data_IF_699060051831
#
_entry.id   IF_699060051831
#
_cell.length_a   1.000
_cell.length_b   1.000
_cell.length_c   1.000
_cell.angle_alpha   90.00
_cell.angle_beta   90.00
_cell.angle_gamma   90.00
#
_symmetry.space_group_name_H-M   'P 1'
#
loop_
_entity.id
_entity.type
_entity.pdbx_description
1 polymer ?
#
# COMPACT_ATOMS: atom_id res chain seq x y z
N UNK A 1 11.58 3.00 3.87
CA UNK A 1 10.36 2.97 2.61
C UNK A 1 10.97 3.53 1.61
N UNK A 2 11.00 3.03 0.58
CA UNK A 2 11.06 3.33 -0.53
C UNK A 2 10.49 4.67 -0.99
N UNK A 3 11.27 5.90 -1.47
CA UNK A 3 10.54 6.91 -2.16
C UNK A 3 9.86 6.76 -2.82
N UNK A 4 9.21 6.23 -3.38
CA UNK A 4 8.45 6.25 -4.73
C UNK A 4 7.03 6.52 -4.27
N UNK A 5 6.85 5.50 -2.76
CA UNK A 5 5.61 5.76 -1.68
C UNK A 5 5.45 7.09 -1.71
N UNK A 6 6.53 8.14 -0.99
CA UNK A 6 5.93 9.11 -0.27
C UNK A 6 5.81 9.88 -1.45
N UNK A 7 6.47 10.02 -2.90
CA UNK A 7 6.61 10.32 -4.30
C UNK A 7 5.04 10.53 -4.10
N UNK A 8 4.59 8.85 -4.83
CA UNK A 8 3.12 9.29 -5.30
C UNK A 8 1.78 9.70 -4.46
N UNK A 9 1.87 9.55 -2.60
CA UNK A 9 1.84 10.17 -1.91
C UNK A 9 1.46 11.74 -2.01
N UNK A 10 2.42 12.23 -2.28
CA UNK A 10 2.56 13.95 -2.44
C UNK A 10 1.55 14.12 -3.75
N UNK A 11 1.71 13.48 -4.66
CA UNK A 11 0.83 13.48 -6.08
C UNK A 11 -0.74 12.76 -5.97
N UNK A 12 -0.87 12.15 -5.06
CA UNK A 12 -2.09 12.09 -4.72
C UNK A 12 -2.27 12.87 -4.19
N UNK A 13 -2.04 13.82 -3.00
CA UNK A 13 -2.34 14.97 -2.25
C UNK A 13 -2.43 16.27 -2.90
N UNK A 14 -1.87 16.56 -4.23
CA UNK A 14 -1.75 18.34 -4.96
C UNK A 14 -3.20 17.50 -5.44
N UNK A 15 -3.62 16.13 -6.04
CA UNK A 15 -4.21 15.71 -7.33
C UNK A 15 -5.72 16.05 -6.63
N UNK A 16 -5.93 15.55 -5.26
CA UNK A 16 -6.97 15.71 -4.80
C UNK A 16 -7.53 16.45 -3.57
N UNK A 17 -6.88 17.50 -3.26
CA UNK A 17 -6.89 18.62 -2.51
C UNK A 17 -5.74 20.08 -2.87
N UNK A 18 -5.59 19.92 -4.10
CA UNK A 18 -4.27 21.05 -4.04
C UNK A 18 -3.10 21.04 -4.06
N UNK A 19 -2.19 21.99 -4.81
CA UNK A 19 -1.06 21.93 -4.57
C UNK A 19 -0.17 22.78 -3.08
N UNK A 20 -1.40 23.46 -2.65
CA UNK A 20 -0.76 23.54 -1.68
C UNK A 20 -0.88 22.97 -0.19
N UNK A 21 -1.59 22.00 -0.54
CA UNK A 21 -1.78 21.17 0.75
C UNK A 21 -0.45 20.11 1.51
N UNK A 22 0.28 19.62 0.27
CA UNK A 22 1.34 18.78 0.72
C UNK A 22 2.59 19.68 1.40
N UNK A 23 2.86 20.75 1.43
CA UNK A 23 3.55 21.76 1.69
C UNK A 23 3.23 22.30 2.65
N UNK A 24 1.64 22.60 3.11
CA UNK A 24 1.44 23.01 4.36
C UNK A 24 1.99 21.83 5.53
N UNK A 25 1.52 20.38 4.85
CA UNK A 25 1.80 19.49 6.12
C UNK A 25 3.47 19.42 5.84
N UNK A 26 3.90 19.67 5.16
CA UNK A 26 4.96 19.71 5.37
C UNK A 26 6.00 20.75 6.05
N UNK A 27 5.49 21.45 6.16
CA UNK A 27 5.62 22.81 7.06
C UNK A 27 5.15 23.06 8.59
N UNK A 28 4.33 21.54 8.44
CA UNK A 28 3.81 20.94 10.18
C UNK A 28 3.87 20.20 11.04
N UNK A 29 4.74 19.27 10.00
CA UNK A 29 5.48 17.77 10.77
C UNK A 29 6.86 18.39 10.52
N UNK A 30 8.07 17.95 11.40
CA UNK A 30 9.38 18.01 11.84
C UNK A 30 9.30 16.66 11.35
N UNK A 31 9.83 16.46 9.73
CA UNK A 31 10.32 15.71 9.15
C UNK A 31 12.07 15.78 8.95
N UNK A 32 12.37 14.41 9.07
CA UNK A 32 14.05 14.32 8.95
C UNK A 32 14.46 14.74 7.43
N UNK A 33 13.77 14.00 6.82
CA UNK A 33 13.70 14.40 5.26
C UNK A 33 14.04 16.04 4.89
N UNK A 34 12.74 16.65 5.46
CA UNK A 34 12.03 18.00 5.75
C UNK A 34 11.33 18.04 4.25
N UNK A 35 10.90 16.92 4.03
CA UNK A 35 10.12 17.03 2.99
C UNK A 35 10.07 15.93 1.20
N UNK A 36 11.14 16.23 1.23
CA UNK A 36 12.08 15.92 -0.11
C UNK A 36 12.33 14.82 -0.01
N UNK A 37 11.46 14.05 -1.02
CA UNK A 37 11.85 12.33 -1.68
C UNK A 37 12.53 12.57 -2.89
N UNK A 38 13.42 11.69 -3.17
CA UNK A 38 13.69 11.15 -4.58
C UNK A 38 12.69 9.30 -4.72
N UNK A 39 12.56 8.85 -5.52
CA UNK A 39 11.66 7.97 -6.04
C UNK A 39 12.96 6.83 -5.61
N UNK A 40 13.93 6.48 -6.21
CA UNK A 40 14.86 5.46 -5.63
C UNK A 40 15.76 5.76 -3.77
N UNK A 41 15.36 7.03 -3.05
CA UNK A 41 15.91 6.72 -2.07
C UNK A 41 15.09 6.07 -0.98
N UNK A 42 15.55 5.97 0.48
CA UNK A 42 15.19 5.38 1.51
C UNK A 42 14.95 6.12 2.50
N UNK A 43 13.27 6.27 2.74
CA UNK A 43 13.29 7.06 3.91
C UNK A 43 12.43 6.44 4.99
N UNK A 44 12.49 6.96 6.28
CA UNK A 44 11.76 6.86 7.54
C UNK A 44 10.28 6.20 7.28
N UNK A 45 9.52 5.29 7.79
CA UNK A 45 8.40 5.22 7.33
C UNK A 45 7.08 6.12 8.34
N UNK A 46 7.79 6.32 9.36
CA UNK A 46 7.47 7.40 10.57
C UNK A 46 6.92 8.96 9.61
N UNK A 47 8.08 9.54 8.65
CA UNK A 47 7.43 10.77 8.33
C UNK A 47 6.00 10.66 7.53
N UNK A 48 6.02 9.18 7.02
CA UNK A 48 4.29 9.50 6.16
C UNK A 48 3.39 8.73 7.00
N UNK A 49 3.70 8.14 8.19
CA UNK A 49 2.53 8.64 9.33
C UNK A 49 2.46 9.70 9.64
N UNK A 50 3.45 10.56 10.10
CA UNK A 50 3.12 12.07 10.56
C UNK A 50 2.27 12.72 9.24
N UNK A 51 2.63 12.45 8.24
CA UNK A 51 2.13 13.11 7.40
C UNK A 51 0.17 12.90 7.13
N UNK A 52 -0.03 11.77 7.63
CA UNK A 52 -1.11 10.94 7.36
C UNK A 52 -2.18 11.63 8.44
N UNK A 53 -1.44 11.63 9.88
CA UNK A 53 -1.52 12.22 10.83
C UNK A 53 -2.41 13.64 10.75
N UNK A 54 -1.66 14.48 10.23
CA UNK A 54 -1.73 16.08 9.95
C UNK A 54 -2.54 16.05 8.94
N UNK A 55 -2.84 15.35 7.96
CA UNK A 55 -3.92 15.44 6.88
C UNK A 55 -5.32 15.04 7.71
N UNK A 56 -5.40 13.86 8.69
CA UNK A 56 -6.46 13.54 8.76
C UNK A 56 -6.89 14.60 9.93
N UNK A 57 -5.80 15.43 10.53
CA UNK A 57 -6.78 16.38 11.56
C UNK A 57 -6.96 17.77 10.68
N UNK A 58 -6.46 17.86 9.40
CA UNK A 58 -7.02 19.14 8.78
C UNK A 58 -8.22 19.07 8.02
N UNK A 59 -8.50 17.48 7.54
CA UNK A 59 -9.72 17.53 6.33
C UNK A 59 -10.52 16.52 7.37
N UNK A 60 -10.36 16.42 8.83
CA UNK A 60 -11.09 15.60 9.38
C UNK A 60 -11.78 13.93 9.12
N UNK A 61 -10.94 13.95 8.26
CA UNK A 61 -10.82 12.32 7.87
C UNK A 61 -10.40 10.97 8.50
N UNK A 62 -10.69 10.33 8.74
CA UNK A 62 -10.17 8.99 9.99
C UNK A 62 -8.90 8.81 9.20
N UNK A 63 -7.69 8.37 9.35
CA UNK A 63 -6.29 8.13 8.91
C UNK A 63 -6.39 6.53 8.69
N UNK A 64 -7.07 5.44 8.62
CA UNK A 64 -7.30 4.57 8.03
C UNK A 64 -7.83 4.45 7.13
N UNK A 65 -8.98 5.64 6.32
CA UNK A 65 -9.91 5.63 5.28
C UNK A 65 -8.71 6.58 4.69
N UNK A 66 -8.22 7.30 4.88
CA UNK A 66 -7.08 7.85 4.10
C UNK A 66 -6.13 6.55 3.74
N UNK A 67 -5.60 6.49 4.42
CA UNK A 67 -4.38 5.12 3.93
C UNK A 67 -4.79 4.40 2.77
N UNK A 68 -6.47 3.61 2.79
CA UNK A 68 -6.36 2.99 2.49
C UNK A 68 -6.81 3.88 0.92
N UNK A 69 -7.93 4.99 0.88
CA UNK A 69 -7.97 5.42 -0.23
C UNK A 69 -6.53 5.36 -1.08
N UNK A 70 -5.39 6.01 -0.08
CA UNK A 70 -3.77 5.85 -1.07
C UNK A 70 -2.89 4.67 -1.55
N UNK A 71 -3.66 3.56 -0.71
CA UNK A 71 -3.22 2.26 -1.26
C UNK A 71 -4.03 2.17 -2.64
N UNK A 72 -5.21 2.21 -3.05
CA UNK A 72 -5.82 2.18 -4.00
C UNK A 72 -5.37 3.43 -5.33
N UNK A 73 -5.27 4.28 -4.83
CA UNK A 73 -4.36 5.27 -5.88
C UNK A 73 -2.81 4.72 -6.11
N UNK A 74 -2.64 4.76 -5.21
CA UNK A 74 -0.67 4.04 -5.32
C UNK A 74 -1.17 2.39 -6.59
N UNK A 75 -1.98 1.64 -6.40
CA UNK A 75 -2.15 0.50 -7.09
C UNK A 75 -1.95 1.21 -8.18
N UNK A 76 -3.14 2.09 -8.68
CA UNK A 76 -3.27 2.54 -9.81
C UNK A 76 -2.03 3.08 -10.70
N UNK A 77 -0.88 3.95 -9.68
CA UNK A 77 0.38 4.21 -10.55
C UNK A 77 0.92 3.13 -10.57
N UNK A 78 0.99 2.07 -9.65
CA UNK A 78 1.96 1.38 -9.66
C UNK A 78 1.71 0.46 -11.49
N UNK A 79 0.91 0.42 -11.71
CA UNK A 79 -0.24 -0.44 -12.97
C UNK A 79 0.88 0.77 -14.05
N UNK A 80 0.32 1.65 -13.94
CA UNK A 80 0.67 2.91 -15.30
C UNK A 80 2.54 2.96 -15.01
N UNK A 81 3.36 2.74 -13.92
CA UNK A 81 4.76 2.71 -13.96
C UNK A 81 5.35 1.59 -13.98
N UNK A 82 4.59 0.41 -13.92
CA UNK A 82 5.56 -1.09 -14.13
C UNK A 82 4.50 -1.91 -14.43
N UNK A 83 3.92 -1.67 -15.52
CA UNK A 83 2.57 -2.32 -16.36
C UNK A 83 3.06 -3.97 -16.67
N UNK A 84 4.23 -4.04 -16.94
CA UNK A 84 4.79 -5.60 -16.45
C UNK A 84 3.86 -6.63 -15.84
N UNK A 85 4.35 -6.28 -14.54
CA UNK A 85 4.11 -6.59 -13.10
C UNK A 85 2.47 -6.65 -13.10
N UNK A 86 1.57 -6.64 -14.15
CA UNK A 86 0.28 -6.32 -14.22
C UNK A 86 -0.21 -7.44 -15.05
N UNK A 87 0.21 -8.40 -15.89
CA UNK A 87 -0.33 -9.02 -17.08
C UNK A 87 -0.45 -10.58 -16.30
N UNK A 88 -1.48 -10.20 -16.05
CA UNK A 88 -2.50 -11.29 -15.10
C UNK A 88 -4.43 -11.51 -15.59
N UNK A 89 -4.72 -12.63 -15.56
CA UNK A 89 -6.34 -13.04 -15.99
C UNK A 89 -7.20 -12.17 -15.43
N UNK A 90 -6.32 -12.08 -13.65
CA UNK A 90 -7.40 -11.47 -12.61
C UNK A 90 -6.75 -11.36 -11.43
N UNK A 91 -7.21 -10.34 -10.14
CA UNK A 91 -6.85 -9.63 -8.86
C UNK A 91 -5.97 -11.34 -8.37
N UNK A 92 -6.68 -12.58 -8.16
CA UNK A 92 -5.87 -13.40 -7.10
C UNK A 92 -4.74 -13.97 -8.13
N UNK A 93 -4.45 -13.85 -9.18
CA UNK A 93 -3.52 -14.74 -9.83
C UNK A 93 -2.35 -13.42 -9.72
N UNK A 94 -2.83 -12.17 -9.64
CA UNK A 94 -2.17 -11.01 -9.33
C UNK A 94 -1.38 -11.03 -7.80
N UNK A 95 -1.88 -11.18 -6.83
CA UNK A 95 -2.04 -11.30 -5.76
C UNK A 95 -0.94 -12.05 -5.21
N UNK A 96 -1.20 -13.43 -5.83
CA UNK A 96 -0.03 -14.73 -5.69
C UNK A 96 1.40 -14.18 -6.32
N UNK A 97 1.35 -13.33 -7.48
CA UNK A 97 2.40 -12.93 -8.32
C UNK A 97 2.92 -12.20 -6.98
N UNK A 98 2.56 -11.33 -5.68
CA UNK A 98 3.88 -10.64 -5.26
C UNK A 98 4.83 -10.41 -4.40
N UNK A 99 5.00 -11.92 -3.51
CA UNK A 99 5.51 -12.48 -2.99
C UNK A 99 6.96 -12.67 -4.51
N UNK A 100 6.16 -13.99 -4.86
CA UNK A 100 7.17 -14.81 -5.69
C UNK A 100 7.39 -14.11 -6.79
N UNK A 101 7.09 -13.06 -7.17
CA UNK A 101 7.35 -12.29 -8.48
C UNK A 101 7.69 -10.93 -8.62
N UNK A 102 7.03 -10.02 -7.65
CA UNK A 102 7.17 -8.49 -7.59
C UNK A 102 7.96 -8.22 -6.73
N UNK A 103 7.82 -8.65 -5.53
CA UNK A 103 8.60 -8.25 -4.77
C UNK A 103 10.43 -9.11 -4.64
N UNK A 104 10.88 -10.23 -5.49
CA UNK A 104 12.02 -10.70 -6.04
C UNK A 104 12.68 -9.34 -7.08
N UNK A 105 11.44 -8.92 -7.86
CA UNK A 105 12.56 -8.33 -9.40
C UNK A 105 12.42 -6.46 -8.10
N UNK A 106 11.78 -5.93 -7.43
CA UNK A 106 12.44 -5.09 -6.04
C UNK A 106 12.91 -5.30 -5.67
N UNK A 107 13.86 -6.26 -5.20
CA UNK A 107 14.91 -6.89 -4.68
C UNK A 107 15.70 -6.79 -5.35
N UNK A 108 16.29 -7.51 -6.57
CA UNK A 108 16.83 -7.33 -7.81
C UNK A 108 17.72 -5.51 -7.43
N UNK A 109 16.46 -4.73 -8.04
CA UNK A 109 16.94 -3.78 -7.94
C UNK A 109 17.52 -2.70 -6.71
N UNK A 110 16.79 -3.07 -5.32
CA UNK A 110 17.08 -2.06 -4.50
C UNK A 110 17.33 -3.50 -3.30
N UNK A 111 18.13 -3.91 -3.16
CA UNK A 111 18.63 -4.95 -2.27
C UNK A 111 18.27 -5.12 -1.05
N UNK A 112 18.49 -3.46 -0.45
CA UNK A 112 18.27 -2.87 0.93
C UNK A 112 16.80 -2.81 1.62
N UNK A 113 15.85 -2.70 0.41
CA UNK A 113 14.82 -2.52 0.36
C UNK A 113 14.07 -3.46 1.68
N UNK A 114 13.45 -3.18 2.88
CA UNK A 114 12.26 -3.86 3.61
C UNK A 114 11.36 -4.02 3.19
N UNK A 115 10.88 -4.86 2.50
CA UNK A 115 9.98 -5.23 2.14
C UNK A 115 8.71 -5.93 3.02
N UNK A 116 7.44 -6.03 3.63
CA UNK A 116 6.53 -7.06 4.13
C UNK A 116 6.41 -8.04 3.19
N UNK A 117 6.32 -9.04 4.19
CA UNK A 117 5.71 -10.70 3.37
C UNK A 117 4.56 -10.98 3.45
N UNK A 118 4.10 -11.64 2.21
CA UNK A 118 2.77 -12.33 1.93
C UNK A 118 2.77 -13.84 1.98
N UNK A 119 2.00 -14.68 2.74
CA UNK A 119 1.41 -15.61 2.30
C UNK A 119 0.26 -15.72 1.60
N UNK A 120 -0.05 -16.40 0.44
CA UNK A 120 -1.39 -16.46 -0.14
C UNK A 120 -2.11 -17.78 -0.41
N UNK A 121 -3.09 -18.16 0.02
CA UNK A 121 -3.67 -19.45 -0.17
C UNK A 121 -5.17 -19.42 -0.71
N UNK A 122 -5.24 -20.13 -1.87
CA UNK A 122 -6.60 -19.85 -2.91
C UNK A 122 -7.30 -21.40 -1.99
N UNK A 123 -8.45 -21.43 -2.08
CA UNK A 123 -9.22 -22.09 -1.11
C UNK A 123 -9.40 -23.21 -2.50
N UNK A 124 -10.19 -24.58 -2.03
CA UNK A 124 -10.68 -25.81 -3.12
C UNK A 124 -11.35 -24.94 -4.28
N UNK A 125 -12.13 -24.39 -3.68
CA UNK A 125 -13.44 -23.46 -4.52
C UNK A 125 -13.18 -22.43 -5.75
N UNK A 126 -11.80 -21.94 -5.18
CA UNK A 126 -11.60 -20.88 -6.58
C UNK A 126 -11.65 -19.65 -6.05
N UNK A 127 -12.98 -19.82 -5.64
CA UNK A 127 -13.10 -17.87 -5.22
C UNK A 127 -13.02 -17.62 -3.72
N UNK A 128 -12.45 -18.35 -2.90
CA UNK A 128 -11.96 -17.76 -1.78
C UNK A 128 -10.40 -17.43 -1.93
N UNK A 129 -9.69 -16.50 -1.10
CA UNK A 129 -8.28 -16.52 -1.16
C UNK A 129 -7.92 -16.15 0.09
N UNK A 130 -7.35 -16.41 0.78
CA UNK A 130 -6.26 -15.58 2.36
C UNK A 130 -5.06 -15.49 1.75
N UNK A 131 -4.56 -13.92 1.96
CA UNK A 131 -4.16 -13.40 2.08
C UNK A 131 -3.25 -13.15 3.51
N UNK A 132 -1.72 -13.29 3.65
CA UNK A 132 -1.73 -13.24 5.40
C UNK A 132 -0.05 -12.48 4.91
N UNK A 133 -0.25 -11.23 5.56
CA UNK A 133 0.51 -9.94 5.71
C UNK A 133 1.21 -10.16 6.95
N UNK A 134 2.80 -9.40 6.96
CA UNK A 134 3.64 -9.32 8.25
C UNK A 134 4.58 -8.80 7.52
N UNK A 135 4.19 -7.82 8.59
CA UNK A 135 5.49 -6.18 8.36
C UNK A 135 5.39 -5.79 10.34
N UNK A 136 6.71 -5.39 10.42
CA UNK A 136 6.79 -4.38 11.39
C UNK A 136 6.64 -2.87 11.03
N UNK A 137 5.80 -2.52 10.00
CA UNK A 137 5.63 -1.24 9.86
C UNK A 137 4.23 -0.90 10.22
N UNK A 138 3.39 -1.84 10.44
CA UNK A 138 2.38 -1.52 10.46
C UNK A 138 0.95 -0.95 9.54
N UNK A 139 1.48 -1.25 8.04
CA UNK A 139 0.48 -0.79 7.10
C UNK A 139 -0.73 -1.50 6.29
N UNK A 140 -1.11 -2.47 7.27
CA UNK A 140 -2.62 -3.47 7.18
C UNK A 140 -3.20 -2.85 5.98
N UNK A 141 -3.80 -1.44 6.23
CA UNK A 141 -4.92 -0.39 5.84
C UNK A 141 -4.11 -0.35 4.48
N UNK A 142 -3.11 0.30 4.23
CA UNK A 142 -2.09 0.41 2.60
C UNK A 142 -2.79 -1.06 2.07
N UNK A 143 -2.36 -1.86 2.79
CA UNK A 143 -2.42 -3.55 1.94
C UNK A 143 -3.56 -3.62 1.65
N UNK A 144 -4.76 -3.08 2.58
CA UNK A 144 -6.28 -3.14 2.16
C UNK A 144 -6.97 -1.98 0.70
N UNK A 145 -6.29 -1.36 0.91
CA UNK A 145 -6.31 -0.17 -0.26
C UNK A 145 -5.78 -0.61 -1.42
N UNK A 146 -4.60 -1.12 -1.33
CA UNK A 146 -3.81 -1.95 -2.46
C UNK A 146 -4.81 -3.28 -2.94
N UNK A 147 -5.40 -4.48 -2.54
CA UNK A 147 -5.69 -5.30 -2.64
C UNK A 147 -7.19 -4.65 -3.05
N UNK A 148 -7.99 -3.85 -2.57
CA UNK A 148 -9.65 -3.45 -3.03
C UNK A 148 -9.00 -2.40 -4.92
N UNK A 149 -7.83 -2.09 -4.77
CA UNK A 149 -7.38 -1.14 -6.48
C UNK A 149 -7.00 -2.68 -7.18
N UNK A 150 -6.86 -3.37 -6.58
CA UNK A 150 -6.79 -4.57 -7.57
C UNK A 150 -8.02 -5.25 -7.96
N UNK A 151 -8.61 -5.73 -7.19
CA UNK A 151 -10.30 -5.96 -7.15
C UNK A 151 -10.66 -5.35 -8.76
N UNK A 152 -10.64 -3.73 -8.11
CA UNK A 152 -11.22 -2.81 -9.21
C UNK A 152 -10.84 -2.55 -10.50
N UNK A 153 -9.32 -3.12 -10.69
CA UNK A 153 -8.97 -3.25 -11.73
C UNK A 153 -9.09 -3.81 -12.98
N UNK A 154 -9.45 -5.21 -12.49
CA UNK A 154 -9.93 -6.03 -13.32
C UNK A 154 -11.52 -6.45 -13.16
N UNK A 155 -12.26 -5.06 -12.67
CA UNK A 155 -13.75 -5.39 -12.70
C UNK A 155 -14.02 -6.64 -11.82
N UNK A 156 -13.88 -6.86 -10.66
CA UNK A 156 -14.48 -8.14 -9.99
C UNK A 156 -14.69 -7.28 -8.51
N UNK A 157 -15.84 -8.38 -8.04
CA UNK A 157 -16.52 -7.61 -6.78
C UNK A 157 -15.61 -8.57 -6.48
N UNK A 158 -15.93 -8.42 -4.74
CA UNK A 158 -15.17 -9.03 -3.68
C UNK A 158 -15.78 -8.70 -2.09
N UNK A 159 -15.78 -9.65 -1.46
CA UNK A 159 -15.95 -9.49 0.07
C UNK A 159 -14.82 -9.57 0.92
N UNK A 160 -14.65 -8.66 1.29
CA UNK A 160 -13.13 -8.08 1.89
C UNK A 160 -13.08 -8.56 3.33
N UNK A 161 -12.72 -9.05 4.33
CA UNK A 161 -12.69 -9.39 5.46
C UNK A 161 -11.00 -9.50 6.02
N UNK A 162 -10.97 -9.35 7.59
CA UNK A 162 -9.61 -8.68 8.01
C UNK A 162 -9.83 -9.73 9.00
N UNK A 163 -8.33 -10.13 9.69
CA UNK A 163 -8.38 -10.81 10.93
C UNK A 163 -6.94 -10.02 11.71
N UNK A 164 -6.91 -9.88 12.64
CA UNK A 164 -6.07 -9.49 13.38
C UNK A 164 -4.80 -10.65 13.78
N UNK A 165 -4.00 -11.05 13.64
CA UNK A 165 -3.10 -12.28 14.30
C UNK A 165 -2.02 -11.74 14.95
N UNK A 166 -1.70 -10.23 14.90
CA UNK A 166 -0.81 -9.32 15.62
C UNK A 166 -0.07 -10.18 16.56
N UNK A 167 1.17 -10.15 16.95
CA UNK A 167 2.29 -10.36 18.48
C UNK A 167 2.38 -9.44 18.37
N UNK A 168 3.50 -9.55 19.73
CA UNK A 168 4.62 -8.28 20.26
C UNK A 168 5.86 -8.30 19.51
N UNK A 169 5.77 -8.83 18.30
CA UNK A 169 7.42 -8.98 17.52
C UNK A 169 6.95 -8.39 16.25
N UNK A 170 5.75 -8.66 15.35
CA UNK A 170 5.53 -8.23 14.09
C UNK A 170 3.85 -8.34 14.17
N UNK A 171 3.46 -7.43 13.06
CA UNK A 171 1.85 -7.70 12.88
C UNK A 171 1.77 -8.45 11.68
N UNK A 172 0.87 -9.00 12.25
CA UNK A 172 0.49 -10.35 11.28
C UNK A 172 -1.44 -10.06 11.36
N UNK A 173 -1.82 -9.88 9.52
CA UNK A 173 -2.88 -9.72 9.14
C UNK A 173 -3.67 -10.65 8.23
N UNK A 174 -4.52 -11.51 8.40
CA UNK A 174 -5.14 -11.95 7.25
C UNK A 174 -5.91 -11.58 6.64
N UNK A 175 -6.01 -11.58 5.63
CA UNK A 175 -6.86 -11.00 4.58
C UNK A 175 -7.67 -12.37 4.06
N UNK A 176 -9.45 -12.54 4.08
CA UNK A 176 -10.08 -13.36 3.39
C UNK A 176 -11.01 -12.20 2.15
N UNK A 177 -10.67 -12.53 0.98
CA UNK A 177 -11.29 -12.20 -0.21
C UNK A 177 -12.40 -13.49 -0.42
N UNK A 178 -13.75 -13.22 -0.90
CA UNK A 178 -14.28 -13.86 -1.48
C UNK A 178 -14.71 -13.48 -2.80
N UNK A 179 -14.67 -13.52 -3.48
CA UNK A 179 -15.40 -13.26 -4.95
C UNK A 179 -16.89 -13.53 -5.11
N UNK A 180 -17.60 -12.56 -5.33
CA UNK A 180 -19.19 -12.92 -5.46
C UNK A 180 -20.07 -13.83 -6.62
#
# INVERSE_FOLDING_TARGET
MKGIVFKEFADMLEATFGADMYDSLVEACDLPSGGVYTAVGTYDHTELVALVIELSKRTGLDPTTLVQAFGKYLFGRFHELFPVFFNHDNAFSFLESIENVIHVEVLKLYPEATLPRFDSELAEDGNTMHLTYYSTRHFADLAIGLIQGAFEHWGEEVQLSMEDLTTDEEQKVRFTMVKA
#
